data_IF_640210028102
#
_entry.id   IF_640210028102
#
_cell.length_a   1.000
_cell.length_b   1.000
_cell.length_c   1.000
_cell.angle_alpha   90.00
_cell.angle_beta   90.00
_cell.angle_gamma   90.00
#
_symmetry.space_group_name_H-M   'P 1'
#
loop_
_entity.id
_entity.type
_entity.pdbx_description
1 polymer ?
#
# COMPACT_ATOMS: atom_id res chain seq x y z
N UNK A 1 -28.33 -4.51 4.29
CA UNK A 1 -27.55 -5.11 2.86
C UNK A 1 -27.23 -4.29 1.47
N UNK A 2 -28.37 -3.73 1.48
CA UNK A 2 -28.10 -2.72 0.21
C UNK A 2 -26.65 -1.98 0.10
N UNK A 3 -26.66 -1.28 1.35
CA UNK A 3 -25.55 -0.30 1.60
C UNK A 3 -24.39 -1.11 1.91
N UNK A 4 -23.43 -2.53 2.26
CA UNK A 4 -23.02 -3.28 1.85
C UNK A 4 -22.87 -3.68 0.52
N UNK A 5 -23.15 -4.24 0.45
CA UNK A 5 -23.25 -4.20 -1.60
C UNK A 5 -22.43 -3.17 -2.35
N UNK A 6 -22.96 -1.85 -2.09
CA UNK A 6 -22.25 -0.83 -2.97
C UNK A 6 -20.96 -0.81 -2.40
N UNK A 7 -20.55 -0.95 -0.77
CA UNK A 7 -19.13 -0.80 -1.06
C UNK A 7 -18.37 -1.63 -1.49
N UNK A 8 -18.55 -2.84 -1.44
CA UNK A 8 -18.05 -4.28 -1.85
C UNK A 8 -18.01 -4.38 -3.45
N UNK A 9 -18.52 -3.24 -4.36
CA UNK A 9 -18.68 -3.36 -5.89
C UNK A 9 -17.84 -2.14 -5.99
N UNK A 10 -17.80 -1.18 -5.15
CA UNK A 10 -16.72 0.32 -5.21
C UNK A 10 -15.17 -0.53 -5.01
N UNK A 11 -14.85 -1.20 -4.11
CA UNK A 11 -13.86 -2.09 -3.58
C UNK A 11 -13.43 -3.16 -4.79
N UNK A 12 -14.32 -3.76 -5.22
CA UNK A 12 -13.97 -4.46 -6.46
C UNK A 12 -13.58 -4.17 -7.71
N UNK A 13 -14.09 -2.44 -7.70
CA UNK A 13 -13.81 -2.12 -8.67
C UNK A 13 -12.41 -1.10 -8.92
N UNK A 14 -11.83 -0.52 -7.71
CA UNK A 14 -10.61 -0.19 -6.80
C UNK A 14 -9.47 -1.57 -7.09
N UNK A 15 -10.15 -2.83 -7.21
CA UNK A 15 -9.42 -3.86 -7.08
C UNK A 15 -9.13 -4.22 -8.77
N UNK A 16 -9.74 -4.07 -8.94
CA UNK A 16 -10.07 -3.97 -11.13
C UNK A 16 -9.16 -3.08 -11.56
N UNK A 17 -8.57 -1.73 -11.44
CA UNK A 17 -8.07 -0.47 -11.67
C UNK A 17 -6.11 -1.13 -11.33
N UNK A 18 -6.36 -1.99 -10.03
CA UNK A 18 -4.84 -2.20 -9.32
C UNK A 18 -3.67 -3.25 -10.57
N UNK A 19 -5.06 -3.68 -11.78
CA UNK A 19 -4.53 -4.57 -12.94
C UNK A 19 -3.67 -3.35 -14.04
N UNK A 20 -3.82 -2.25 -13.90
CA UNK A 20 -3.17 -1.16 -14.09
C UNK A 20 -1.62 -0.70 -13.82
N UNK A 21 -1.19 -0.91 -12.61
CA UNK A 21 -0.10 -0.98 -12.37
C UNK A 21 1.26 -1.73 -12.60
N UNK A 22 0.80 -2.38 -14.04
CA UNK A 22 2.46 -2.74 -15.04
C UNK A 22 3.08 -1.57 -15.60
N UNK A 23 3.66 -0.93 -14.45
CA UNK A 23 4.63 0.41 -14.65
C UNK A 23 5.09 0.52 -16.40
N UNK A 24 4.74 1.71 -16.71
CA UNK A 24 5.65 2.13 -17.71
C UNK A 24 7.32 2.57 -16.81
N UNK A 25 8.24 1.74 -17.62
CA UNK A 25 9.63 1.51 -16.77
C UNK A 25 9.94 3.08 -16.10
N UNK A 26 9.69 4.06 -15.08
CA UNK A 26 10.25 4.63 -14.54
C UNK A 26 10.84 3.69 -13.87
N UNK A 27 12.32 4.28 -12.84
CA UNK A 27 12.86 3.64 -11.95
C UNK A 27 11.76 3.77 -10.74
N UNK A 28 11.37 2.55 -9.93
CA UNK A 28 10.70 1.74 -9.41
C UNK A 28 10.75 2.43 -8.14
N UNK A 29 12.48 3.11 -7.81
CA UNK A 29 12.83 2.96 -6.63
C UNK A 29 12.89 4.83 -6.28
N UNK A 30 12.60 5.44 -7.53
CA UNK A 30 12.78 7.21 -7.09
C UNK A 30 11.25 7.26 -6.65
N UNK A 31 10.50 6.97 -6.09
CA UNK A 31 9.78 7.36 -5.59
C UNK A 31 9.01 6.72 -4.28
N UNK A 32 10.03 5.65 -3.48
CA UNK A 32 9.98 4.95 -2.58
C UNK A 32 10.60 5.67 -1.51
N UNK A 33 10.32 5.79 -0.26
CA UNK A 33 10.23 6.41 0.84
C UNK A 33 11.01 5.43 1.95
N UNK A 34 11.96 5.13 2.20
CA UNK A 34 12.15 4.28 3.52
C UNK A 34 11.11 4.83 4.73
N UNK A 35 10.48 4.08 5.28
CA UNK A 35 9.62 4.12 6.96
C UNK A 35 10.72 3.67 8.07
N UNK A 36 11.00 2.64 7.56
CA UNK A 36 12.06 2.06 8.72
C UNK A 36 12.79 0.77 8.37
N UNK A 37 13.24 -0.18 9.16
CA UNK A 37 13.64 -1.36 9.20
C UNK A 37 13.45 -2.20 10.36
N UNK A 38 12.82 -3.67 9.88
CA UNK A 38 12.15 -4.63 10.72
C UNK A 38 13.26 -5.73 11.11
N UNK A 39 13.03 -6.46 11.72
CA UNK A 39 13.69 -8.14 11.59
C UNK A 39 13.10 -8.41 10.61
N UNK A 40 12.20 -8.19 9.70
CA UNK A 40 12.44 -9.45 8.36
C UNK A 40 12.77 -8.45 7.55
N UNK A 41 13.04 -7.31 7.30
CA UNK A 41 13.09 -6.16 6.13
C UNK A 41 13.00 -5.05 6.32
N UNK A 42 13.53 -3.99 5.06
CA UNK A 42 12.81 -2.48 4.75
C UNK A 42 11.55 -1.82 4.54
N UNK A 43 10.99 -1.70 5.17
CA UNK A 43 9.39 -1.15 4.84
C UNK A 43 9.76 0.37 3.82
N UNK A 44 8.83 -0.34 3.05
CA UNK A 44 8.86 1.64 2.18
C UNK A 44 7.68 1.98 2.06
N UNK A 45 7.32 3.53 1.83
CA UNK A 45 6.18 3.94 1.22
C UNK A 45 6.23 4.16 -0.30
N UNK A 46 5.15 3.42 -1.40
CA UNK A 46 5.47 4.06 -2.43
C UNK A 46 4.55 5.00 -2.20
N UNK A 47 5.06 6.37 -2.95
CA UNK A 47 4.59 7.57 -2.97
C UNK A 47 3.65 8.15 -4.00
N UNK A 48 3.96 7.08 -5.21
CA UNK A 48 2.86 7.02 -6.07
C UNK A 48 1.74 6.82 -6.52
N UNK A 49 1.75 5.63 -5.15
CA UNK A 49 0.46 4.88 -5.47
C UNK A 49 -0.47 5.49 -3.59
N UNK A 50 -0.43 6.79 -3.68
CA UNK A 50 -1.31 7.38 -2.26
C UNK A 50 -2.24 7.56 -3.10
N UNK A 51 -3.74 7.96 -2.86
CA UNK A 51 -4.46 8.11 -3.14
C UNK A 51 -5.56 8.78 -1.75
N UNK A 52 -6.63 9.49 -1.90
CA UNK A 52 -7.29 9.84 -0.89
C UNK A 52 -8.75 9.38 -1.64
N UNK A 53 -9.70 8.87 -1.22
CA UNK A 53 -10.59 8.13 -1.45
C UNK A 53 -11.72 9.18 -0.65
N UNK A 54 -12.75 9.35 -1.28
CA UNK A 54 -14.13 10.00 -0.80
C UNK A 54 -15.30 9.21 -0.67
N UNK A 55 -15.85 8.30 0.03
CA UNK A 55 -17.07 7.88 -0.18
C UNK A 55 -18.46 8.40 1.23
N UNK A 56 -19.29 9.22 0.02
CA UNK A 56 -20.00 10.20 0.87
C UNK A 56 -19.63 11.65 1.70
N UNK A 57 -20.03 11.21 2.75
CA UNK A 57 -18.95 12.09 3.60
C UNK A 57 -17.62 11.75 4.25
N UNK A 58 -17.14 10.91 4.37
CA UNK A 58 -16.25 10.20 4.52
C UNK A 58 -14.83 10.12 3.75
N UNK A 59 -13.32 10.76 4.39
CA UNK A 59 -12.63 10.59 3.37
C UNK A 59 -11.93 9.01 3.88
N UNK A 60 -11.02 8.62 3.31
CA UNK A 60 -9.95 7.47 3.22
C UNK A 60 -8.67 7.91 2.57
N UNK A 61 -7.82 7.51 3.09
CA UNK A 61 -6.14 7.35 2.43
C UNK A 61 -5.98 5.77 1.96
N UNK A 62 -6.27 5.44 0.87
CA UNK A 62 -5.47 4.22 -0.19
C UNK A 62 -3.48 4.57 0.16
N UNK A 63 -3.10 3.03 1.12
CA UNK A 63 -1.45 3.30 1.01
C UNK A 63 -1.02 2.04 0.61
N UNK A 64 -0.44 2.20 -0.12
CA UNK A 64 0.85 1.30 -0.55
C UNK A 64 2.24 1.38 -0.03
N UNK A 65 2.49 0.08 0.80
CA UNK A 65 3.60 0.16 1.70
C UNK A 65 4.46 -1.49 1.05
N UNK A 66 5.64 -1.11 0.64
CA UNK A 66 6.68 -2.18 0.49
C UNK A 66 7.76 -2.88 1.68
N UNK A 67 7.43 -4.20 1.55
CA UNK A 67 8.67 -4.83 2.41
C UNK A 67 9.49 -5.65 1.96
N UNK A 68 10.76 -5.07 1.35
CA UNK A 68 11.55 -5.57 0.76
C UNK A 68 12.39 -6.59 1.92
N UNK A 69 12.33 -7.97 2.00
CA UNK A 69 12.62 -8.65 3.00
C UNK A 69 14.62 -8.98 2.97
N UNK A 70 14.62 -8.85 4.17
CA UNK A 70 16.48 -9.31 4.31
C UNK A 70 17.02 -10.81 3.71
N UNK A 71 18.09 -10.68 4.11
CA UNK A 71 18.72 -12.40 3.70
C UNK A 71 18.26 -13.29 4.55
N UNK A 72 18.22 -12.98 5.99
CA UNK A 72 17.77 -14.00 7.14
C UNK A 72 16.49 -14.50 6.73
N UNK A 73 15.50 -13.59 6.47
CA UNK A 73 13.98 -14.01 6.62
C UNK A 73 13.52 -14.62 4.72
N UNK A 74 14.20 -14.16 3.76
CA UNK A 74 14.06 -14.99 2.62
C UNK A 74 14.17 -16.33 2.58
N UNK A 75 14.89 -17.19 3.13
CA UNK A 75 14.53 -18.55 3.27
C UNK A 75 13.63 -19.02 3.92
N UNK A 76 13.17 -18.52 5.33
CA UNK A 76 12.03 -18.75 6.17
C UNK A 76 10.87 -18.38 5.15
N UNK A 77 10.98 -17.43 4.75
CA UNK A 77 9.64 -16.81 3.23
C UNK A 77 8.96 -18.07 2.52
N UNK A 78 10.00 -18.11 1.94
CA UNK A 78 10.16 -19.32 0.55
C UNK A 78 9.91 -20.47 0.95
N UNK A 79 10.05 -20.78 2.63
CA UNK A 79 9.59 -22.62 2.46
C UNK A 79 8.94 -22.48 3.01
N UNK A 80 8.05 -21.57 3.21
CA UNK A 80 6.50 -21.42 3.84
C UNK A 80 5.50 -22.25 2.51
N UNK A 81 5.41 -21.56 1.44
CA UNK A 81 4.45 -22.40 0.72
C UNK A 81 5.43 -22.02 -0.66
N UNK A 82 5.40 -23.15 -1.99
CA UNK A 82 5.36 -23.15 -2.90
C UNK A 82 5.63 -22.32 -4.12
N UNK A 83 4.79 -21.33 -3.72
CA UNK A 83 4.12 -20.17 -4.55
C UNK A 83 5.71 -19.08 -4.30
N UNK A 84 5.72 -18.96 -3.25
CA UNK A 84 6.70 -17.77 -2.21
C UNK A 84 8.10 -17.94 -2.64
N UNK A 85 8.55 -19.44 -3.38
CA UNK A 85 9.68 -19.82 -3.65
C UNK A 85 10.72 -18.57 -4.27
N UNK A 86 10.04 -17.52 -5.36
CA UNK A 86 11.21 -16.47 -5.82
C UNK A 86 10.76 -15.57 -5.32
N UNK A 87 9.79 -15.37 -4.33
CA UNK A 87 9.16 -14.08 -3.49
C UNK A 87 10.79 -13.63 -3.08
N UNK A 88 10.84 -12.30 -2.91
CA UNK A 88 11.96 -11.27 -2.58
C UNK A 88 11.08 -9.89 -1.93
N UNK A 89 10.02 -9.86 -2.04
CA UNK A 89 9.41 -8.51 -1.34
C UNK A 89 7.63 -8.73 -1.41
N UNK A 90 6.85 -7.94 -0.41
CA UNK A 90 6.07 -8.15 -0.26
C UNK A 90 4.68 -6.59 -0.26
N UNK A 91 4.70 -6.11 -1.35
CA UNK A 91 3.12 -5.30 -1.45
C UNK A 91 2.45 -5.42 -0.14
N UNK A 92 1.77 -4.59 0.22
CA UNK A 92 0.34 -4.28 1.23
C UNK A 92 -0.40 -3.09 0.99
N UNK A 93 -1.47 -3.42 0.61
CA UNK A 93 -2.39 -2.06 0.47
C UNK A 93 -3.22 -1.77 1.65
N UNK A 94 -2.95 -0.96 1.90
CA UNK A 94 -4.38 -0.32 3.54
C UNK A 94 -5.26 1.16 2.86
N UNK A 95 -6.30 0.36 3.73
CA UNK A 95 -7.09 1.68 3.32
C UNK A 95 -7.22 2.18 4.67
N UNK A 96 -6.76 3.57 5.42
CA UNK A 96 -7.01 4.30 6.50
C UNK A 96 -8.52 5.05 6.27
N UNK A 97 -9.21 5.12 7.69
CA UNK A 97 -10.21 6.31 7.95
C UNK A 97 -9.40 7.52 7.89
N UNK A 98 -10.10 8.54 7.72
CA UNK A 98 -9.27 10.41 7.87
C UNK A 98 -8.27 10.66 9.11
N UNK A 99 -8.84 9.70 10.04
CA UNK A 99 -7.79 10.11 11.24
C UNK A 99 -7.03 9.01 11.74
N UNK A 100 -6.57 8.26 11.06
CA UNK A 100 -5.57 7.34 10.81
C UNK A 100 -6.25 6.05 11.87
N UNK A 101 -6.78 6.15 13.06
CA UNK A 101 -7.61 5.47 14.25
C UNK A 101 -7.97 3.57 13.50
N UNK A 102 -8.64 3.82 12.23
CA UNK A 102 -9.06 2.66 11.75
C UNK A 102 -8.41 2.29 10.32
N UNK A 103 -7.60 1.19 10.24
CA UNK A 103 -7.32 0.93 8.83
C UNK A 103 -7.93 -0.70 8.64
N UNK A 104 -7.77 -0.49 7.28
CA UNK A 104 -8.03 -2.44 6.22
C UNK A 104 -7.02 -2.85 5.71
N UNK A 105 -6.61 -4.18 5.82
CA UNK A 105 -5.63 -4.36 5.20
C UNK A 105 -6.43 -4.84 3.64
N UNK A 106 -6.47 -4.52 2.28
CA UNK A 106 -7.07 -5.00 1.46
C UNK A 106 -6.10 -6.11 0.96
N UNK A 107 -5.25 -5.71 0.42
CA UNK A 107 -4.29 -6.73 -0.43
C UNK A 107 -2.50 -7.24 0.07
N UNK A 108 -1.98 -8.44 -0.09
CA UNK A 108 -0.77 -8.38 0.27
C UNK A 108 -0.32 -8.78 -1.20
N UNK A 109 0.71 -8.98 -1.91
CA UNK A 109 1.18 -8.79 -3.12
C UNK A 109 2.54 -9.30 -3.25
N UNK A 110 3.10 -10.87 -3.41
CA UNK A 110 4.37 -10.80 -3.21
C UNK A 110 4.93 -11.15 -4.48
N UNK A 111 6.56 -10.41 -5.02
CA UNK A 111 6.71 -10.23 -6.40
C UNK A 111 8.60 -10.98 -5.93
N UNK A 112 8.85 -11.16 -7.04
CA UNK A 112 10.15 -11.86 -7.32
C UNK A 112 10.78 -10.46 -7.76
N UNK A 113 12.08 -10.69 -8.28
CA UNK A 113 13.16 -10.33 -8.60
C UNK A 113 12.84 -9.16 -9.74
N UNK A 114 12.15 -10.18 -10.61
CA UNK A 114 12.11 -9.10 -12.19
C UNK A 114 10.45 -8.15 -11.46
N UNK A 115 10.32 -8.44 -10.49
CA UNK A 115 8.39 -7.10 -10.32
C UNK A 115 7.46 -8.26 -10.30
N UNK A 116 7.77 -9.48 -11.09
CA UNK A 116 6.32 -10.31 -10.91
C UNK A 116 5.27 -10.62 -9.70
N UNK A 117 4.43 -10.19 -9.96
CA UNK A 117 3.30 -10.44 -9.06
C UNK A 117 3.73 -12.87 -8.89
N UNK A 118 4.31 -12.84 -7.99
CA UNK A 118 4.19 -14.61 -7.83
C UNK A 118 2.89 -15.09 -6.63
N UNK A 119 2.40 -14.68 -5.94
CA UNK A 119 1.45 -14.93 -4.83
C UNK A 119 0.52 -13.64 -4.21
N UNK A 120 -0.85 -13.76 -4.60
CA UNK A 120 -1.29 -12.83 -3.92
C UNK A 120 -2.36 -13.26 -2.99
N UNK A 121 -2.38 -12.55 -1.63
CA UNK A 121 -3.48 -12.89 -0.43
C UNK A 121 -4.16 -11.65 -0.66
N UNK A 122 -6.09 -11.77 -0.81
CA UNK A 122 -6.81 -11.06 -0.41
C UNK A 122 -7.13 -10.62 0.87
N UNK A 123 -7.15 -9.58 0.92
CA UNK A 123 -7.69 -9.03 2.84
C UNK A 123 -8.93 -8.90 2.75
N UNK A 124 -9.18 -7.90 3.88
CA UNK A 124 -10.82 -7.67 3.92
C UNK A 124 -11.00 -6.18 4.29
N UNK A 125 -11.82 -5.60 3.91
CA UNK A 125 -12.52 -4.23 3.21
C UNK A 125 -12.83 -3.59 4.93
N UNK A 126 -13.10 -4.33 6.39
CA UNK A 126 -13.89 -4.55 6.92
C UNK A 126 -12.36 -3.65 7.57
N UNK A 127 -12.73 -2.35 8.54
CA UNK A 127 -11.63 -1.65 8.97
C UNK A 127 -11.53 -2.68 10.60
N UNK A 128 -10.50 -2.08 11.25
CA UNK A 128 -10.14 -2.59 11.90
C UNK A 128 -9.20 -1.68 12.92
N UNK A 129 -9.38 -1.36 14.23
CA UNK A 129 -8.64 -0.42 14.64
C UNK A 129 -7.22 -0.77 14.89
N UNK A 130 -6.28 0.53 14.46
CA UNK A 130 -5.05 0.30 14.78
C UNK A 130 -4.43 0.23 16.20
N UNK A 131 -3.52 -0.57 16.40
CA UNK A 131 -2.70 -1.27 16.87
C UNK A 131 -1.13 -0.90 17.36
N UNK A 132 -0.65 -1.09 16.07
CA UNK A 132 0.65 -1.15 15.67
C UNK A 132 1.08 0.09 15.44
N UNK A 133 2.30 0.46 16.45
CA UNK A 133 3.45 1.71 16.17
C UNK A 133 3.40 1.43 14.08
N UNK A 134 3.99 0.70 13.99
CA UNK A 134 3.94 0.56 12.64
C UNK A 134 3.14 1.13 11.66
N UNK A 135 2.20 0.83 11.85
CA UNK A 135 0.98 0.75 11.12
C UNK A 135 0.57 2.40 11.50
N UNK A 136 0.40 2.83 12.22
CA UNK A 136 0.52 4.52 12.94
C UNK A 136 1.70 5.44 12.13
N UNK A 137 2.81 4.41 11.87
CA UNK A 137 4.32 5.09 11.07
C UNK A 137 3.96 5.69 9.63
N UNK A 138 3.13 4.71 9.34
CA UNK A 138 2.92 4.52 7.83
C UNK A 138 1.74 5.23 7.19
N UNK A 139 0.78 5.60 8.00
CA UNK A 139 -0.35 6.42 8.13
C UNK A 139 0.53 8.40 8.39
N UNK A 140 1.06 8.05 9.10
CA UNK A 140 1.38 9.98 9.79
C UNK A 140 2.67 10.17 8.37
N UNK A 141 3.26 8.98 7.73
CA UNK A 141 4.30 9.55 6.46
C UNK A 141 3.42 9.03 5.25
N UNK A 142 2.74 8.67 5.06
CA UNK A 142 1.47 8.92 4.23
C UNK A 142 1.01 9.86 3.56
N UNK A 143 0.28 10.35 5.16
CA UNK A 143 -0.56 11.71 5.30
C UNK A 143 0.36 13.33 4.58
N UNK A 144 1.31 12.79 5.19
CA UNK A 144 3.23 14.18 5.18
C UNK A 144 3.12 13.81 3.66
N UNK A 145 3.23 12.87 3.53
CA UNK A 145 3.89 13.11 1.49
C UNK A 145 2.56 13.77 0.71
N UNK A 146 1.35 12.70 1.07
CA UNK A 146 0.55 13.60 0.34
C UNK A 146 0.00 15.30 0.43
N UNK A 147 0.89 15.55 1.62
CA UNK A 147 0.35 17.20 1.87
C UNK A 147 1.36 17.69 0.78
N UNK A 148 2.35 16.90 1.33
CA UNK A 148 3.80 17.76 -0.01
C UNK A 148 3.46 17.54 -1.09
N UNK A 149 3.08 16.65 -1.68
CA UNK A 149 2.63 16.48 -3.21
C UNK A 149 1.37 17.78 -3.37
N UNK A 150 0.43 18.27 -2.62
CA UNK A 150 -0.80 18.99 -2.73
C UNK A 150 0.23 20.63 -2.72
N UNK A 151 1.27 20.80 -1.73
CA UNK A 151 1.91 21.71 -1.59
C UNK A 151 3.06 22.37 -2.57
N UNK A 152 3.48 21.11 -3.29
CA UNK A 152 4.58 21.14 -4.52
C UNK A 152 3.31 21.84 -5.85
N UNK A 153 1.84 20.90 -6.49
CA UNK A 153 1.19 20.74 -7.55
C UNK A 153 0.60 22.67 -7.24
N UNK A 154 0.24 22.80 -6.04
CA UNK A 154 -0.40 23.84 -5.17
C UNK A 154 0.70 25.81 -5.74
N UNK A 155 2.11 25.17 -5.97
CA UNK A 155 3.00 26.32 -6.25
C UNK A 155 3.31 26.66 -7.91
N UNK A 156 3.40 25.34 -8.64
CA UNK A 156 3.62 25.28 -9.82
C UNK A 156 2.11 25.68 -10.57
N UNK A 157 0.82 25.78 -10.27
CA UNK A 157 -0.26 26.58 -10.56
C UNK A 157 0.18 27.93 -10.32
N UNK A 158 0.25 27.88 -9.22
CA UNK A 158 0.52 29.76 -9.20
C UNK A 158 1.61 30.31 -9.93
N UNK A 159 2.60 29.46 -10.82
CA UNK A 159 3.78 29.92 -11.21
C UNK A 159 3.37 29.70 -13.12
N UNK A 160 2.17 29.56 -13.29
CA UNK A 160 1.92 29.43 -14.93
C UNK A 160 1.06 30.55 -15.14
#
# INVERSE_FOLDING_TARGET
>A
MKKLLILLTLIFALACTCTAFAGTGTDKNANMEKITSTSAGDLYLDKDNLQALRQGDKLFLLVSAELRYNKEMLPKLQATKPELKTAISMTQIYLYNNDGTQYALLKSLYTDKDDNVVYTIEGSPNLQPVKSKLQMLLYERALTAMENQKRIADMLRRKA
#
